data_IF_526895826207
#
_entry.id   IF_526895826207
#
_cell.length_a   1.000
_cell.length_b   1.000
_cell.length_c   1.000
_cell.angle_alpha   90.00
_cell.angle_beta   90.00
_cell.angle_gamma   90.00
#
_symmetry.space_group_name_H-M   'P 1'
#
loop_
_entity.id
_entity.type
_entity.pdbx_description
1 polymer ?
#
# COMPACT_ATOMS: atom_id res chain seq x y z
N UNK A 1 1.69 20.71 11.93
CA UNK A 1 2.73 20.58 11.20
C UNK A 1 2.29 21.66 9.96
N UNK A 2 3.68 22.58 10.08
CA UNK A 2 3.35 23.83 9.03
C UNK A 2 2.80 23.67 7.95
N UNK A 3 3.17 22.76 7.00
CA UNK A 3 2.82 22.50 5.65
C UNK A 3 1.71 22.15 5.82
N UNK A 4 1.16 21.14 6.45
CA UNK A 4 -0.21 20.99 6.45
C UNK A 4 -0.99 21.86 7.18
N UNK A 5 -0.89 22.66 7.67
CA UNK A 5 -1.37 24.10 8.31
C UNK A 5 -1.76 24.96 7.46
N UNK A 6 -0.31 24.96 6.25
CA UNK A 6 -0.55 25.95 5.68
C UNK A 6 -1.37 25.61 4.06
N UNK A 7 -1.44 24.38 4.08
CA UNK A 7 -2.66 23.64 2.79
C UNK A 7 -3.98 23.63 3.36
N UNK A 8 -4.30 23.48 4.66
CA UNK A 8 -5.89 23.74 4.98
C UNK A 8 -6.19 25.13 5.15
N UNK A 9 -5.36 26.17 5.39
CA UNK A 9 -5.58 27.52 5.13
C UNK A 9 -5.71 28.09 3.68
N UNK A 10 -5.26 27.52 2.69
CA UNK A 10 -5.07 28.01 1.39
C UNK A 10 -3.98 29.16 0.87
N UNK A 11 -2.67 28.49 2.25
CA UNK A 11 -1.56 29.79 1.90
C UNK A 11 -0.80 28.50 1.18
N UNK A 12 -0.93 28.71 0.14
CA UNK A 12 -0.52 27.72 -1.36
C UNK A 12 1.28 28.09 -1.46
N UNK A 13 1.85 29.05 -1.16
CA UNK A 13 3.10 29.87 -1.48
C UNK A 13 3.48 29.52 0.02
N UNK A 14 3.03 29.42 1.14
CA UNK A 14 3.88 28.85 2.23
C UNK A 14 3.97 27.59 2.29
N UNK A 15 3.20 26.64 2.05
CA UNK A 15 2.91 25.34 2.01
C UNK A 15 4.14 24.92 0.91
N UNK A 16 4.33 25.85 -0.69
CA UNK A 16 5.44 25.29 -1.06
C UNK A 16 6.65 25.63 -0.13
N UNK A 17 6.66 26.83 0.22
CA UNK A 17 8.25 27.23 0.75
C UNK A 17 8.57 26.68 2.09
N UNK A 18 7.91 25.55 2.88
CA UNK A 18 7.81 24.95 3.73
C UNK A 18 8.92 23.68 3.26
N UNK A 19 8.55 23.27 2.23
CA UNK A 19 9.88 22.15 1.32
C UNK A 19 10.47 22.26 0.80
N UNK A 20 10.08 24.12 0.04
CA UNK A 20 11.66 24.60 -1.08
C UNK A 20 12.61 24.97 0.28
N UNK A 21 13.78 24.68 -0.20
CA UNK A 21 14.68 25.24 0.52
C UNK A 21 15.35 24.36 2.13
N UNK A 22 15.04 22.96 1.95
CA UNK A 22 15.19 22.00 2.86
C UNK A 22 16.53 21.85 3.53
N UNK A 23 17.30 22.11 2.23
CA UNK A 23 18.64 21.80 2.63
C UNK A 23 18.88 20.15 2.71
N UNK A 24 18.15 19.23 2.44
CA UNK A 24 18.59 18.10 2.38
C UNK A 24 19.39 17.35 1.16
N UNK A 25 20.67 16.82 1.30
CA UNK A 25 21.58 16.53 0.27
C UNK A 25 21.13 15.10 -0.14
N UNK A 26 20.69 14.26 0.48
CA UNK A 26 20.30 13.13 -0.10
C UNK A 26 19.10 11.96 0.95
N UNK A 27 18.70 11.22 0.15
CA UNK A 27 17.58 10.30 1.32
C UNK A 27 16.20 10.51 1.05
N UNK A 28 15.30 9.83 2.02
CA UNK A 28 13.72 10.04 2.17
C UNK A 28 13.47 11.64 2.12
N UNK A 29 14.18 12.24 3.29
CA UNK A 29 13.38 13.34 3.49
C UNK A 29 13.52 14.58 2.17
N UNK A 30 14.86 14.15 1.29
CA UNK A 30 14.69 14.87 0.24
C UNK A 30 13.59 14.40 -0.89
N UNK A 31 13.41 13.12 -0.86
CA UNK A 31 12.44 12.60 -1.79
C UNK A 31 11.09 13.28 -1.34
N UNK A 32 10.73 13.08 -0.45
CA UNK A 32 9.19 14.07 0.56
C UNK A 32 9.44 15.59 0.06
N UNK A 33 10.51 16.32 -0.40
CA UNK A 33 11.02 17.52 0.18
C UNK A 33 10.17 18.11 -1.47
N UNK A 34 11.19 17.34 -2.20
CA UNK A 34 11.10 17.61 -3.75
C UNK A 34 9.84 17.33 -4.26
N UNK A 35 9.14 16.21 -3.86
CA UNK A 35 7.91 15.68 -4.13
C UNK A 35 6.58 16.56 -3.81
N UNK A 36 6.62 17.33 -2.68
CA UNK A 36 5.83 17.99 -1.79
C UNK A 36 5.59 19.71 -2.70
N UNK A 37 6.85 20.03 -2.87
CA UNK A 37 7.31 20.99 -3.09
C UNK A 37 6.88 20.68 -5.12
N UNK A 38 6.66 19.96 -5.33
CA UNK A 38 6.47 19.89 -7.12
C UNK A 38 5.27 20.10 -7.03
N UNK A 39 4.22 19.47 -6.39
CA UNK A 39 2.97 18.81 -6.13
C UNK A 39 2.39 20.25 -5.74
N UNK A 40 2.21 21.05 -4.73
CA UNK A 40 2.23 22.54 -4.48
C UNK A 40 2.33 23.38 -5.62
N UNK A 41 3.20 23.29 -6.49
CA UNK A 41 4.38 24.01 -7.33
C UNK A 41 2.86 24.00 -8.89
N UNK A 42 2.28 22.23 -8.75
CA UNK A 42 1.71 22.36 -9.85
C UNK A 42 0.65 22.42 -10.12
N UNK A 43 -0.07 22.01 -8.52
CA UNK A 43 -1.58 21.31 -8.56
C UNK A 43 -2.13 22.69 -7.68
N UNK A 44 -1.16 23.77 -7.00
CA UNK A 44 -1.92 24.91 -6.24
C UNK A 44 -1.22 26.19 -6.55
N UNK A 45 -0.35 26.30 -6.87
CA UNK A 45 0.68 27.56 -7.65
C UNK A 45 0.55 27.53 -9.21
N UNK A 46 0.00 27.02 -10.26
CA UNK A 46 -0.04 26.20 -11.55
C UNK A 46 1.07 26.87 -12.09
N UNK A 47 2.42 26.28 -11.57
CA UNK A 47 4.06 26.45 -12.22
C UNK A 47 4.53 25.13 -12.26
N UNK A 48 3.84 25.20 -13.37
CA UNK A 48 4.33 23.55 -14.09
C UNK A 48 5.91 23.85 -14.34
N UNK A 49 6.87 24.92 -14.39
CA UNK A 49 8.41 24.76 -14.93
C UNK A 49 8.93 24.09 -13.60
N UNK A 50 8.72 25.02 -12.04
CA UNK A 50 9.03 24.98 -11.37
C UNK A 50 8.74 23.80 -10.51
N UNK A 51 7.88 22.79 -10.96
CA UNK A 51 7.14 21.31 -10.75
C UNK A 51 7.70 20.45 -11.54
N UNK A 52 8.61 20.84 -12.69
CA UNK A 52 8.92 19.98 -13.25
C UNK A 52 10.49 19.41 -12.80
N UNK A 53 11.28 21.14 -12.63
CA UNK A 53 12.68 21.10 -11.88
C UNK A 53 12.59 20.38 -10.26
N UNK A 54 11.38 19.83 -9.68
CA UNK A 54 11.66 19.72 -8.55
C UNK A 54 11.32 18.16 -8.73
N UNK A 55 10.70 17.46 -9.85
CA UNK A 55 10.20 15.96 -10.01
C UNK A 55 11.04 15.39 -11.23
N UNK A 56 12.26 16.31 -11.82
CA UNK A 56 13.20 15.69 -12.11
C UNK A 56 14.45 15.58 -11.17
N UNK A 57 14.77 16.29 -10.03
CA UNK A 57 15.32 16.45 -8.81
C UNK A 57 15.25 15.11 -8.57
N UNK A 58 13.87 14.84 -8.03
CA UNK A 58 13.10 13.78 -7.44
C UNK A 58 13.61 12.28 -8.01
N UNK A 59 13.69 12.13 -8.92
CA UNK A 59 13.98 11.15 -10.69
C UNK A 59 15.64 11.48 -10.11
N UNK A 60 16.51 12.38 -9.73
CA UNK A 60 17.75 11.71 -9.96
C UNK A 60 18.29 11.40 -8.61
N UNK A 61 17.42 11.99 -7.34
CA UNK A 61 17.86 11.55 -6.33
C UNK A 61 17.67 9.86 -6.19
N UNK A 62 16.90 8.78 -5.99
CA UNK A 62 16.51 7.86 -5.98
C UNK A 62 16.02 7.06 -7.38
N UNK A 63 16.79 6.12 -7.34
CA UNK A 63 16.54 4.69 -8.95
C UNK A 63 15.31 3.35 -8.18
N UNK A 64 14.55 3.58 -6.90
CA UNK A 64 13.99 2.75 -6.51
C UNK A 64 12.41 3.12 -7.68
N UNK A 65 11.82 1.94 -7.70
CA UNK A 65 10.79 2.01 -8.68
C UNK A 65 9.85 2.73 -8.58
N UNK A 66 9.58 2.91 -7.42
CA UNK A 66 8.81 3.53 -6.36
C UNK A 66 8.73 5.37 -6.44
N UNK A 67 9.93 5.55 -6.15
CA UNK A 67 10.43 7.26 -6.70
C UNK A 67 10.41 7.25 -8.02
N UNK A 68 11.05 6.37 -9.37
CA UNK A 68 10.57 6.56 -10.34
C UNK A 68 9.72 6.41 -10.98
N UNK A 69 8.29 6.16 -10.62
CA UNK A 69 7.29 5.95 -11.17
C UNK A 69 6.50 7.19 -10.43
N UNK A 70 6.63 7.48 -9.53
CA UNK A 70 6.31 9.26 -9.23
C UNK A 70 6.93 9.93 -9.87
N UNK A 71 8.20 10.33 -9.95
CA UNK A 71 8.89 11.47 -10.65
C UNK A 71 8.44 11.20 -12.22
N UNK A 72 8.40 10.52 -13.20
CA UNK A 72 7.99 10.31 -14.16
C UNK A 72 6.16 10.53 -14.67
N UNK A 73 5.23 9.88 -13.58
CA UNK A 73 4.14 10.44 -14.19
C UNK A 73 4.34 11.62 -13.59
N UNK A 74 4.49 12.34 -12.43
CA UNK A 74 4.31 14.07 -12.44
C UNK A 74 5.07 14.60 -13.23
N UNK A 75 5.93 14.21 -13.96
CA UNK A 75 6.47 15.08 -15.00
C UNK A 75 6.49 15.06 -15.76
N UNK A 76 5.22 13.68 -16.06
CA UNK A 76 4.17 13.67 -17.70
C UNK A 76 3.21 14.77 -16.76
N UNK A 77 2.98 14.73 -15.86
CA UNK A 77 1.75 15.10 -15.75
C UNK A 77 1.82 17.26 -15.74
N UNK A 78 3.22 17.92 -15.25
CA UNK A 78 3.84 19.17 -15.70
C UNK A 78 4.09 19.15 -16.91
N UNK A 79 4.83 18.30 -18.09
CA UNK A 79 4.37 18.53 -19.18
C UNK A 79 3.22 19.23 -19.93
N UNK A 80 2.00 17.83 -19.89
CA UNK A 80 0.84 18.33 -19.87
C UNK A 80 0.03 19.92 -19.64
N UNK A 81 0.60 19.92 -18.44
CA UNK A 81 0.10 21.58 -18.09
C UNK A 81 0.88 22.29 -18.58
N UNK A 82 2.29 22.26 -19.42
CA UNK A 82 2.84 23.56 -19.99
C UNK A 82 2.32 23.41 -21.57
N UNK A 83 1.12 22.28 -22.00
CA UNK A 83 1.06 21.83 -23.37
C UNK A 83 1.93 21.08 -24.01
N UNK A 84 2.71 20.71 -23.18
CA UNK A 84 4.12 19.62 -24.62
C UNK A 84 3.64 18.64 -23.92
N UNK A 85 2.63 17.83 -24.95
CA UNK A 85 1.88 16.70 -25.34
C UNK A 85 2.53 15.26 -25.33
N UNK A 86 3.82 15.68 -26.30
CA UNK A 86 5.05 14.60 -26.85
C UNK A 86 5.64 14.34 -25.47
N UNK A 87 5.74 15.47 -24.80
CA UNK A 87 7.06 14.96 -23.62
C UNK A 87 6.32 14.53 -22.84
N UNK A 88 4.88 14.55 -22.49
CA UNK A 88 4.09 14.27 -21.40
C UNK A 88 3.96 12.75 -21.67
N UNK A 89 3.35 12.21 -23.18
CA UNK A 89 3.78 10.72 -23.56
C UNK A 89 5.18 10.18 -23.10
N UNK A 90 6.21 11.29 -23.65
CA UNK A 90 7.69 10.09 -23.63
C UNK A 90 7.63 9.80 -21.86
N UNK A 91 7.47 11.11 -21.02
CA UNK A 91 7.95 10.23 -19.21
C UNK A 91 6.43 9.24 -19.02
N UNK A 92 5.31 9.66 -19.68
CA UNK A 92 3.86 8.48 -19.14
C UNK A 92 4.66 7.01 -19.53
N UNK A 93 5.12 6.82 -20.72
CA UNK A 93 5.80 5.69 -21.37
C UNK A 93 7.24 4.93 -20.57
N UNK A 94 7.97 6.19 -19.75
CA UNK A 94 8.99 5.82 -19.23
C UNK A 94 8.59 5.13 -17.48
N UNK A 95 7.52 5.89 -16.94
CA UNK A 95 6.74 5.70 -15.86
C UNK A 95 6.18 4.14 -15.69
N UNK A 96 5.86 3.77 -16.99
CA UNK A 96 5.07 2.69 -17.39
C UNK A 96 6.06 1.32 -17.06
N UNK A 97 7.60 1.83 -17.14
CA UNK A 97 8.29 0.82 -17.09
C UNK A 97 8.24 0.25 -15.25
N UNK A 98 7.48 0.43 -14.72
CA UNK A 98 7.50 0.42 -13.12
C UNK A 98 5.93 0.42 -12.74
N UNK A 99 5.23 -0.44 -13.96
CA UNK A 99 4.31 -0.86 -13.69
C UNK A 99 3.52 -1.69 -12.43
N UNK A 100 4.47 -2.19 -11.75
CA UNK A 100 4.05 -2.40 -10.17
C UNK A 100 3.58 -1.70 -9.20
N UNK A 101 3.95 -0.37 -9.54
CA UNK A 101 3.67 0.77 -8.37
C UNK A 101 2.99 2.05 -9.01
N UNK A 102 1.78 2.19 -7.86
CA UNK A 102 0.88 3.24 -8.28
C UNK A 102 1.13 4.21 -8.93
N UNK A 103 2.38 5.07 -9.18
CA UNK A 103 2.51 6.01 -10.34
C UNK A 103 2.57 5.32 -11.46
N UNK A 104 3.18 4.43 -10.99
CA UNK A 104 4.03 3.74 -12.73
C UNK A 104 2.35 2.84 -13.59
N UNK A 105 1.48 2.46 -12.17
CA UNK A 105 0.15 2.02 -13.00
C UNK A 105 -0.52 3.14 -13.48
N UNK A 106 -0.43 4.69 -13.05
CA UNK A 106 -1.40 5.57 -13.61
C UNK A 106 -0.91 6.52 -14.72
N UNK A 107 0.72 6.27 -15.22
CA UNK A 107 1.37 6.09 -16.05
C UNK A 107 1.14 5.76 -16.87
N UNK A 108 1.10 4.17 -16.81
CA UNK A 108 0.84 3.44 -18.11
C UNK A 108 -0.55 3.65 -18.76
N UNK A 109 -1.20 4.15 -17.72
CA UNK A 109 -2.56 4.57 -18.03
C UNK A 109 -3.05 6.18 -18.90
N UNK A 110 -2.12 6.94 -18.62
CA UNK A 110 -1.71 8.11 -19.39
C UNK A 110 -0.73 7.74 -20.44
N UNK A 111 0.01 6.90 -20.89
CA UNK A 111 0.74 6.35 -21.87
C UNK A 111 -0.25 5.75 -22.85
N UNK A 112 -1.61 4.92 -22.50
CA UNK A 112 -2.22 4.72 -23.49
C UNK A 112 -2.91 2.56 -22.89
N UNK A 113 -2.06 2.69 -22.05
CA UNK A 113 -2.13 0.95 -21.63
C UNK A 113 -3.87 0.60 -21.06
N UNK A 114 -3.78 -0.46 -21.60
CA UNK A 114 -5.49 -0.85 -21.15
C UNK A 114 -5.28 -1.77 -20.28
N UNK A 115 -4.29 -2.54 -20.31
CA UNK A 115 -3.91 -3.84 -19.74
C UNK A 115 -2.61 -4.40 -18.86
N UNK A 116 -2.64 -4.68 -17.62
CA UNK A 116 -1.57 -4.92 -17.20
C UNK A 116 -1.18 -6.29 -17.14
N UNK A 117 0.10 -6.67 -17.81
CA UNK A 117 0.39 -8.01 -17.90
C UNK A 117 1.58 -7.72 -17.26
N UNK A 118 1.31 -9.14 -15.67
CA UNK A 118 2.65 -9.92 -14.99
C UNK A 118 3.94 -10.57 -15.70
N UNK A 119 4.93 -10.44 -15.47
CA UNK A 119 5.77 -11.47 -15.74
C UNK A 119 5.76 -12.11 -15.04
N UNK A 120 6.25 -13.29 -15.77
CA UNK A 120 6.31 -14.92 -15.13
C UNK A 120 7.51 -14.76 -13.90
N UNK A 121 7.41 -15.93 -13.24
CA UNK A 121 8.33 -15.95 -12.19
C UNK A 121 9.80 -16.66 -12.82
N UNK A 122 10.75 -16.01 -12.18
CA UNK A 122 12.26 -16.56 -12.59
C UNK A 122 12.24 -17.87 -11.85
N UNK A 123 12.56 -19.09 -13.61
CA UNK A 123 12.32 -20.35 -13.46
C UNK A 123 14.04 -21.00 -13.32
N UNK A 124 14.47 -21.30 -12.13
CA UNK A 124 15.95 -21.43 -11.63
C UNK A 124 16.40 -22.58 -12.46
N UNK A 125 17.11 -22.58 -12.75
CA UNK A 125 18.08 -24.04 -13.31
C UNK A 125 19.17 -24.37 -12.59
N UNK A 126 19.18 -25.59 -13.33
CA UNK A 126 20.21 -26.52 -12.27
C UNK A 126 21.51 -25.76 -11.81
N UNK A 127 22.07 -25.17 -12.91
CA UNK A 127 23.26 -24.67 -12.67
C UNK A 127 22.85 -23.28 -11.67
N UNK A 128 21.87 -22.78 -11.56
CA UNK A 128 21.93 -21.76 -10.46
C UNK A 128 21.33 -22.19 -9.33
N UNK A 129 20.57 -23.28 -9.15
CA UNK A 129 20.84 -24.31 -7.94
C UNK A 129 21.89 -24.26 -7.73
N UNK A 130 22.51 -25.06 -8.21
CA UNK A 130 24.03 -25.38 -7.62
C UNK A 130 25.08 -24.30 -7.55
N UNK A 131 24.59 -23.02 -8.10
CA UNK A 131 25.80 -21.36 -7.26
C UNK A 131 25.07 -21.24 -6.43
N UNK A 132 23.88 -21.47 -5.71
CA UNK A 132 23.12 -20.88 -4.39
C UNK A 132 23.27 -21.63 -3.54
N UNK A 133 23.42 -22.82 -3.77
CA UNK A 133 23.89 -23.97 -2.80
C UNK A 133 25.21 -24.46 -2.69
N UNK A 134 26.17 -23.90 -3.46
CA UNK A 134 27.25 -23.14 -3.22
C UNK A 134 27.93 -22.33 -2.50
N UNK A 135 26.78 -20.96 -2.19
CA UNK A 135 27.29 -20.30 -1.15
C UNK A 135 27.22 -20.47 0.26
N UNK A 136 28.39 -19.87 0.93
CA UNK A 136 28.61 -20.73 2.66
C UNK A 136 27.42 -19.62 3.17
N UNK A 137 27.37 -18.79 2.87
CA UNK A 137 26.00 -18.10 3.88
C UNK A 137 24.72 -18.84 3.82
N UNK A 138 24.34 -19.34 2.07
CA UNK A 138 23.28 -20.19 2.05
C UNK A 138 23.12 -21.11 2.45
N UNK A 139 23.89 -22.06 2.66
CA UNK A 139 24.75 -23.40 3.61
C UNK A 139 24.54 -23.08 5.36
N UNK A 140 24.52 -21.77 5.30
CA UNK A 140 24.27 -21.46 6.72
C UNK A 140 23.03 -21.38 7.14
N UNK A 141 22.52 -20.40 6.42
CA UNK A 141 21.10 -20.19 6.59
C UNK A 141 20.00 -21.83 6.77
N UNK A 142 20.93 -22.70 5.78
CA UNK A 142 20.07 -23.71 5.55
C UNK A 142 20.20 -24.82 6.95
N UNK A 143 21.14 -24.86 7.76
CA UNK A 143 21.44 -25.86 8.78
C UNK A 143 20.48 -25.18 9.71
N UNK A 144 20.45 -23.58 9.70
CA UNK A 144 19.77 -22.64 11.23
C UNK A 144 18.09 -23.22 10.68
N UNK A 145 17.84 -23.44 8.91
CA UNK A 145 16.41 -23.92 8.96
C UNK A 145 16.21 -24.88 9.36
N UNK A 146 17.03 -26.28 9.11
CA UNK A 146 17.24 -27.31 9.67
C UNK A 146 17.10 -27.60 11.30
N UNK A 147 17.66 -26.92 11.65
CA UNK A 147 17.96 -27.19 13.33
C UNK A 147 17.09 -26.25 14.05
N UNK A 148 15.74 -25.75 13.22
CA UNK A 148 15.08 -25.03 14.00
C UNK A 148 15.08 -23.59 14.36
N UNK A 149 16.50 -22.77 14.34
CA UNK A 149 16.85 -21.71 14.91
C UNK A 149 16.52 -20.44 13.82
N UNK A 150 15.25 -20.57 13.92
CA UNK A 150 14.55 -19.35 12.80
C UNK A 150 14.83 -18.09 13.22
N UNK A 151 15.36 -17.46 14.64
CA UNK A 151 16.03 -16.09 14.74
C UNK A 151 16.97 -15.94 14.02
N UNK A 152 18.02 -16.71 13.71
CA UNK A 152 19.18 -16.15 13.81
C UNK A 152 18.74 -16.52 11.77
N UNK A 153 18.30 -17.37 11.25
CA UNK A 153 17.72 -18.12 9.81
C UNK A 153 17.14 -16.93 9.27
N UNK A 154 16.22 -15.80 9.50
CA UNK A 154 16.06 -14.52 9.49
C UNK A 154 17.18 -13.50 9.68
N UNK A 155 17.88 -13.39 10.00
CA UNK A 155 19.57 -12.80 10.13
C UNK A 155 19.72 -13.00 8.53
N UNK A 156 20.33 -13.87 8.50
CA UNK A 156 20.75 -14.88 7.39
C UNK A 156 19.81 -14.67 5.97
N UNK A 157 18.55 -14.53 5.85
CA UNK A 157 17.94 -14.82 4.63
C UNK A 157 17.97 -12.94 4.63
N UNK A 158 17.97 -12.64 5.63
CA UNK A 158 18.31 -10.45 5.49
C UNK A 158 19.22 -9.96 4.55
N UNK A 159 20.13 -10.29 4.98
CA UNK A 159 22.29 -10.27 4.56
C UNK A 159 21.68 -10.94 3.52
N UNK A 160 21.12 -12.61 2.78
CA UNK A 160 21.21 -12.58 1.89
C UNK A 160 20.59 -11.51 0.68
N UNK A 161 18.95 -11.34 1.11
CA UNK A 161 18.68 -10.41 -0.19
C UNK A 161 19.21 -9.31 -0.45
N UNK A 162 19.53 -8.56 0.12
CA UNK A 162 20.72 -7.45 0.08
C UNK A 162 22.01 -7.92 -0.87
N UNK A 163 22.81 -9.56 -1.13
CA UNK A 163 23.77 -9.79 -1.67
C UNK A 163 23.53 -10.53 -2.83
N UNK A 164 22.64 -11.29 -2.66
CA UNK A 164 22.50 -12.58 -3.88
C UNK A 164 22.39 -11.29 -5.33
N UNK A 165 22.77 -11.88 -6.39
CA UNK A 165 22.98 -10.65 -7.47
C UNK A 165 21.82 -11.38 -8.56
N UNK A 166 21.46 -12.27 -8.34
CA UNK A 166 20.73 -12.58 -8.93
C UNK A 166 18.61 -12.86 -9.09
N UNK A 167 17.92 -12.55 -9.77
CA UNK A 167 16.42 -12.69 -10.07
C UNK A 167 16.41 -13.94 -9.43
N UNK A 168 16.66 -15.55 -9.69
CA UNK A 168 16.78 -16.51 -9.58
C UNK A 168 17.60 -17.09 -8.33
N UNK A 169 18.50 -16.21 -7.66
CA UNK A 169 18.65 -16.78 -6.51
C UNK A 169 17.83 -16.38 -5.73
N UNK A 170 17.18 -14.99 -5.34
CA UNK A 170 15.99 -14.03 -4.71
C UNK A 170 14.42 -15.38 -4.70
N UNK A 171 14.58 -16.00 -5.74
CA UNK A 171 13.62 -16.88 -6.02
C UNK A 171 13.63 -18.41 -5.13
N UNK A 172 14.76 -18.95 -4.95
CA UNK A 172 15.64 -20.03 -4.23
C UNK A 172 15.30 -19.46 -2.77
N UNK A 173 15.89 -17.93 -2.40
CA UNK A 173 16.16 -17.71 -1.17
C UNK A 173 14.52 -17.38 -0.45
N UNK A 174 13.60 -17.56 -1.35
CA UNK A 174 11.88 -16.82 -0.53
C UNK A 174 11.63 -18.57 -0.75
N UNK A 175 11.69 -19.64 -1.77
CA UNK A 175 11.11 -20.80 -1.58
C UNK A 175 11.80 -21.23 -0.09
N UNK A 176 13.23 -21.58 -0.01
CA UNK A 176 13.57 -21.73 1.02
C UNK A 176 13.29 -21.56 2.33
N UNK A 177 12.84 -20.17 2.56
CA UNK A 177 12.37 -19.40 3.41
C UNK A 177 11.21 -20.37 3.90
N UNK A 178 9.96 -20.09 2.45
CA UNK A 178 8.51 -20.75 2.55
C UNK A 178 8.94 -22.18 3.18
N UNK A 179 10.04 -23.00 2.14
CA UNK A 179 10.20 -24.55 3.08
C UNK A 179 10.12 -24.97 4.58
N UNK A 180 10.89 -23.58 5.41
CA UNK A 180 11.27 -23.75 6.89
C UNK A 180 9.79 -22.96 7.58
N UNK A 181 9.22 -22.88 6.63
CA UNK A 181 7.71 -21.95 7.96
C UNK A 181 7.87 -20.70 7.94
N UNK A 182 9.24 -20.34 7.28
CA UNK A 182 9.47 -18.81 7.23
C UNK A 182 8.74 -17.56 6.38
N UNK A 183 7.29 -17.49 5.92
CA UNK A 183 6.93 -17.14 4.95
C UNK A 183 6.83 -15.82 5.17
N UNK A 184 6.57 -15.20 6.19
CA UNK A 184 7.18 -13.58 6.77
C UNK A 184 8.31 -13.44 6.11
N UNK A 185 9.30 -13.89 6.27
CA UNK A 185 10.96 -13.71 5.72
C UNK A 185 10.81 -13.72 4.33
N UNK A 186 10.03 -15.15 3.70
CA UNK A 186 10.07 -14.85 2.28
C UNK A 186 9.61 -13.90 1.48
N UNK A 187 8.41 -13.36 2.05
CA UNK A 187 7.93 -11.97 1.75
C UNK A 187 8.79 -10.69 1.98
N UNK A 188 9.11 -10.42 3.04
CA UNK A 188 10.20 -9.46 3.34
C UNK A 188 11.60 -9.75 2.31
N UNK A 189 11.92 -10.73 1.83
CA UNK A 189 13.48 -10.76 0.52
C UNK A 189 12.32 -10.47 -0.50
N UNK A 190 10.94 -10.51 -0.71
CA UNK A 190 10.36 -10.71 -1.95
C UNK A 190 9.87 -8.92 -1.97
N UNK A 191 9.90 -8.16 -0.83
CA UNK A 191 10.04 -6.62 -0.76
C UNK A 191 10.96 -5.78 -1.23
N UNK A 192 12.18 -6.56 -0.24
CA UNK A 192 13.41 -6.10 -0.98
C UNK A 192 14.04 -6.27 -2.53
N UNK A 193 13.40 -7.36 -3.48
CA UNK A 193 13.49 -7.57 -4.80
C UNK A 193 12.34 -7.00 -5.17
N UNK A 194 11.35 -6.07 -5.07
CA UNK A 194 10.19 -5.22 -5.38
C UNK A 194 11.41 -3.60 -5.78
N UNK A 195 11.88 -3.40 -4.59
CA UNK A 195 12.80 -2.32 -4.27
C UNK A 195 13.88 -2.29 -5.54
N UNK A 196 14.53 -3.60 -6.04
CA UNK A 196 15.35 -3.44 -6.96
C UNK A 196 14.70 -3.77 -8.43
N UNK A 197 13.65 -3.55 -7.98
CA UNK A 197 12.59 -3.62 -9.93
C UNK A 197 12.71 -4.98 -9.95
N UNK A 198 12.81 -6.23 -8.93
CA UNK A 198 12.22 -7.61 -9.25
C UNK A 198 11.36 -8.01 -9.30
N UNK A 199 9.93 -8.19 -10.26
CA UNK A 199 8.80 -8.25 -9.92
C UNK A 199 8.64 -9.98 -10.08
N UNK A 200 8.40 -11.07 -9.57
CA UNK A 200 8.17 -12.43 -9.11
C UNK A 200 6.55 -12.36 -8.63
N UNK A 201 5.27 -12.35 -9.42
CA UNK A 201 3.89 -11.87 -9.26
C UNK A 201 3.81 -13.56 -8.24
N UNK A 202 4.04 -14.52 -8.93
CA UNK A 202 3.52 -15.72 -7.92
C UNK A 202 4.36 -15.70 -6.62
N UNK A 203 5.32 -15.29 -6.04
CA UNK A 203 6.27 -15.09 -5.21
C UNK A 203 5.43 -14.16 -4.21
N UNK A 204 5.30 -13.13 -4.73
CA UNK A 204 5.65 -11.96 -4.27
C UNK A 204 3.60 -11.79 -4.03
N UNK A 205 2.90 -11.86 -3.98
CA UNK A 205 1.32 -11.97 -4.04
C UNK A 205 0.68 -13.31 -4.10
N UNK A 206 0.92 -13.82 -2.43
CA UNK A 206 0.33 -15.08 -2.47
C UNK A 206 -1.29 -14.82 -2.55
N UNK A 207 -1.47 -16.03 -3.27
CA UNK A 207 -3.58 -16.16 -3.50
C UNK A 207 -3.96 -16.80 -2.26
N UNK A 208 -5.11 -16.32 -0.88
CA UNK A 208 -5.16 -17.60 -0.01
C UNK A 208 -6.41 -16.86 -0.37
N UNK A 209 -7.72 -17.65 -0.57
CA UNK A 209 -9.37 -17.58 -0.39
C UNK A 209 -9.40 -17.45 0.58
N UNK A 210 -10.10 -16.67 1.13
CA UNK A 210 -10.92 -16.32 2.41
C UNK A 210 -12.53 -17.14 2.34
N UNK A 211 -12.70 -17.96 3.49
CA UNK A 211 -14.47 -18.20 3.39
C UNK A 211 -15.60 -17.55 2.90
N UNK A 212 -16.53 -17.89 1.65
CA UNK A 212 -17.37 -16.82 1.90
C UNK A 212 -17.80 -16.41 2.60
N UNK A 213 -18.50 -15.49 2.56
CA UNK A 213 -19.29 -14.37 3.40
C UNK A 213 -20.23 -13.62 2.92
N UNK A 214 -21.51 -13.34 2.93
CA UNK A 214 -22.70 -12.47 2.78
C UNK A 214 -21.99 -10.63 3.01
N UNK A 215 -22.13 -9.88 1.78
CA UNK A 215 -21.48 -8.48 2.18
C UNK A 215 -20.11 -8.47 1.61
N UNK A 216 -19.32 -9.29 2.06
CA UNK A 216 -17.72 -9.28 1.53
C UNK A 216 -17.30 -8.58 0.46
N UNK A 217 -16.24 -7.37 1.09
CA UNK A 217 -15.50 -7.23 -0.19
C UNK A 217 -15.07 -7.99 -1.55
N UNK A 218 -14.88 -7.11 -2.61
CA UNK A 218 -14.40 -7.76 -3.65
C UNK A 218 -12.98 -8.72 -3.25
N UNK A 219 -12.77 -10.01 -3.96
CA UNK A 219 -11.28 -10.60 -3.76
C UNK A 219 -10.56 -9.75 -3.69
N UNK A 220 -9.85 -9.08 -5.08
CA UNK A 220 -8.78 -8.45 -5.48
C UNK A 220 -8.52 -7.51 -4.20
N UNK A 221 -9.91 -6.63 -3.73
CA UNK A 221 -9.45 -5.65 -2.66
C UNK A 221 -8.87 -6.27 -1.24
N UNK A 222 -10.36 -7.42 -1.10
CA UNK A 222 -9.29 -8.14 0.22
C UNK A 222 -7.98 -9.11 0.18
N UNK A 223 -7.13 -9.06 -1.12
CA UNK A 223 -6.09 -9.66 -1.07
C UNK A 223 -5.30 -8.50 -0.70
N UNK A 224 -5.53 -7.29 -1.52
CA UNK A 224 -4.55 -6.55 -1.53
C UNK A 224 -4.65 -5.97 0.19
N UNK A 225 -5.46 -5.47 1.06
CA UNK A 225 -5.74 -5.11 2.32
C UNK A 225 -4.87 -6.61 2.90
N UNK A 226 -5.34 -7.91 3.01
CA UNK A 226 -4.19 -8.77 3.43
C UNK A 226 -2.97 -8.78 3.61
N UNK A 227 -2.54 -8.18 2.16
CA UNK A 227 -0.97 -8.36 1.98
C UNK A 227 -0.44 -7.00 2.39
N UNK A 228 -1.15 -5.92 2.63
CA UNK A 228 -0.74 -5.06 2.78
C UNK A 228 -0.44 -4.81 4.70
N UNK A 229 -1.66 -5.17 5.39
CA UNK A 229 -1.62 -5.69 6.94
C UNK A 229 -0.31 -6.51 7.13
N UNK A 230 -0.48 -7.74 6.78
CA UNK A 230 0.09 -8.67 7.74
C UNK A 230 1.76 -9.55 6.34
N UNK A 231 1.41 -9.27 5.15
CA UNK A 231 1.68 -9.91 4.09
C UNK A 231 1.72 -11.27 3.92
N UNK A 232 0.12 -11.53 4.36
CA UNK A 232 -0.01 -13.01 4.28
C UNK A 232 0.37 -14.05 5.75
N UNK A 233 1.13 -13.38 6.89
CA UNK A 233 1.81 -13.78 8.10
C UNK A 233 0.47 -13.93 9.04
N UNK A 234 -0.15 -15.33 9.43
CA UNK A 234 -1.24 -15.52 10.45
C UNK A 234 -0.50 -14.83 12.16
N UNK A 235 0.50 -14.86 12.47
CA UNK A 235 0.93 -14.57 13.32
C UNK A 235 1.75 -13.56 13.47
N UNK A 236 1.34 -12.44 12.62
CA UNK A 236 1.74 -11.06 13.03
C UNK A 236 1.04 -10.36 13.50
N UNK A 237 1.33 -9.23 14.61
CA UNK A 237 1.01 -9.06 15.74
C UNK A 237 1.51 -7.46 15.42
N UNK A 238 0.58 -6.18 15.43
CA UNK A 238 0.96 -4.76 15.53
C UNK A 238 1.35 -4.63 17.24
N UNK A 239 1.73 -3.52 17.34
CA UNK A 239 2.37 -2.87 18.65
C UNK A 239 0.87 -1.91 19.27
N UNK A 240 -0.14 -2.11 18.92
CA UNK A 240 -1.84 -2.12 19.09
C UNK A 240 -2.30 -2.79 19.79
N UNK A 241 -1.49 -4.18 18.89
CA UNK A 241 -2.56 -5.68 19.20
C UNK A 241 -3.32 -6.07 18.16
N UNK A 242 -3.39 -5.49 17.17
CA UNK A 242 -3.89 -6.14 15.96
C UNK A 242 -3.69 -7.09 15.61
N UNK A 243 -4.35 -8.41 14.72
CA UNK A 243 -3.72 -9.96 15.17
C UNK A 243 -3.97 -10.44 13.83
N UNK A 244 -3.15 -11.08 13.16
CA UNK A 244 -3.32 -11.96 11.94
C UNK A 244 -3.49 -11.58 10.75
N UNK A 245 -4.04 -12.24 9.93
CA UNK A 245 -4.01 -12.10 7.97
C UNK A 245 -4.40 -10.91 7.96
N UNK A 246 -5.12 -10.08 8.75
CA UNK A 246 -5.86 -8.91 8.06
C UNK A 246 -5.60 -7.91 9.04
N UNK A 247 -5.01 -8.27 10.35
CA UNK A 247 -4.64 -7.45 11.09
C UNK A 247 -5.70 -6.77 11.85
N UNK A 248 -6.81 -7.94 12.76
CA UNK A 248 -7.60 -7.17 13.54
C UNK A 248 -7.51 -6.92 14.59
N UNK A 249 -8.16 -5.98 15.82
CA UNK A 249 -7.98 -5.60 17.06
C UNK A 249 -9.15 -6.52 17.54
N UNK A 250 -8.92 -7.07 18.42
CA UNK A 250 -9.60 -7.69 19.58
C UNK A 250 -11.09 -6.97 19.80
N UNK A 251 -11.21 -5.85 20.10
CA UNK A 251 -12.57 -5.06 20.00
C UNK A 251 -13.36 -4.62 18.64
N UNK A 252 -12.28 -4.71 17.54
CA UNK A 252 -13.39 -4.50 16.61
C UNK A 252 -13.56 -5.67 15.90
N UNK A 253 -13.14 -6.97 16.53
CA UNK A 253 -13.30 -8.39 15.97
C UNK A 253 -14.75 -8.52 16.91
N UNK A 254 -14.68 -8.88 18.07
CA UNK A 254 -15.80 -8.30 18.61
C UNK A 254 -17.41 -7.93 18.06
N UNK A 255 -17.18 -6.86 18.03
CA UNK A 255 -18.15 -5.94 17.54
C UNK A 255 -18.30 -6.82 15.87
N UNK A 256 -17.63 -6.93 15.29
CA UNK A 256 -18.06 -7.96 14.05
C UNK A 256 -18.41 -8.92 13.93
N UNK A 257 -17.82 -10.07 14.38
CA UNK A 257 -18.59 -11.27 14.61
C UNK A 257 -19.83 -10.80 15.24
N UNK A 258 -20.31 -10.35 16.06
CA UNK A 258 -21.54 -10.21 16.52
C UNK A 258 -22.36 -9.67 15.64
N UNK A 259 -22.18 -8.76 14.81
CA UNK A 259 -22.84 -8.45 13.32
C UNK A 259 -23.07 -9.17 12.65
N UNK A 260 -21.97 -10.21 12.71
CA UNK A 260 -21.64 -11.22 11.37
C UNK A 260 -22.79 -12.90 12.22
N UNK A 261 -23.17 -12.68 13.48
CA UNK A 261 -23.80 -14.08 14.29
C UNK A 261 -23.15 -14.72 14.75
N UNK A 262 -21.51 -14.38 14.75
CA UNK A 262 -20.97 -15.33 14.92
C UNK A 262 -20.17 -15.67 16.42
N UNK A 263 -19.65 -16.53 16.58
CA UNK A 263 -18.57 -16.74 17.98
C UNK A 263 -17.56 -15.99 17.91
N UNK A 264 -17.09 -14.84 18.66
CA UNK A 264 -16.23 -14.37 19.30
C UNK A 264 -15.32 -14.95 20.02
N UNK A 265 -14.12 -15.33 19.23
CA UNK A 265 -12.65 -15.65 20.19
C UNK A 265 -11.20 -14.54 19.28
N UNK A 266 -10.69 -14.57 20.88
CA UNK A 266 -9.47 -13.64 20.36
C UNK A 266 -8.63 -14.48 19.97
N UNK A 267 -8.82 -15.91 20.84
CA UNK A 267 -7.32 -16.48 20.11
C UNK A 267 -7.62 -16.99 18.68
N UNK A 268 -8.53 -17.26 18.56
CA UNK A 268 -9.27 -17.83 16.94
C UNK A 268 -8.64 -16.21 15.46
N UNK A 269 -8.60 -15.26 16.09
CA UNK A 269 -7.60 -14.09 15.44
C UNK A 269 -6.80 -14.33 14.54
N UNK A 270 -5.49 -15.32 15.40
CA UNK A 270 -4.40 -16.03 14.43
C UNK A 270 -4.84 -17.29 13.52
N UNK A 271 -6.58 -18.34 13.52
CA UNK A 271 -6.80 -18.49 12.44
C UNK A 271 -6.90 -18.23 11.34
N UNK A 272 -6.31 -18.44 10.24
CA UNK A 272 -6.45 -17.07 9.14
C UNK A 272 -7.93 -17.42 8.50
N UNK A 273 -8.56 -18.75 8.52
CA UNK A 273 -9.46 -18.78 8.07
C UNK A 273 -11.03 -17.58 8.37
N UNK A 274 -11.02 -17.48 10.15
CA UNK A 274 -12.07 -17.01 11.00
C UNK A 274 -11.45 -15.34 10.59
N UNK A 275 -9.48 -15.02 10.83
CA UNK A 275 -9.53 -13.96 10.83
C UNK A 275 -9.94 -12.88 9.48
N UNK A 276 -9.48 -13.69 8.25
CA UNK A 276 -10.26 -13.38 7.35
C UNK A 276 -11.58 -13.57 6.70
N UNK A 277 -12.52 -14.43 7.56
CA UNK A 277 -14.04 -14.26 7.36
C UNK A 277 -13.98 -12.76 8.06
N UNK A 278 -14.06 -12.51 9.30
CA UNK A 278 -14.52 -11.42 10.12
C UNK A 278 -14.08 -9.95 9.31
N UNK A 279 -12.65 -10.16 8.22
CA UNK A 279 -11.79 -9.07 8.37
C UNK A 279 -12.42 -8.80 6.35
N UNK A 280 -12.89 -9.48 5.88
CA UNK A 280 -13.44 -9.48 4.94
C UNK A 280 -15.05 -9.01 4.59
N UNK A 281 -15.50 -9.60 5.63
CA UNK A 281 -17.28 -8.86 6.09
C UNK A 281 -16.73 -7.32 6.38
N UNK A 282 -16.11 -6.88 7.27
CA UNK A 282 -15.95 -5.57 7.77
C UNK A 282 -15.39 -4.61 6.96
N UNK A 283 -14.53 -5.07 5.66
CA UNK A 283 -13.63 -4.33 4.75
C UNK A 283 -14.89 -4.35 3.99
N UNK A 284 -16.18 -4.93 3.19
CA UNK A 284 -17.36 -4.83 2.75
C UNK A 284 -18.76 -4.19 3.38
N UNK A 285 -18.58 -3.85 4.75
CA UNK A 285 -19.37 -3.08 5.81
C UNK A 285 -18.61 -1.44 5.14
N UNK A 286 -17.27 -1.45 5.85
CA UNK A 286 -16.63 -0.20 5.30
C UNK A 286 -16.96 0.41 3.93
N UNK A 287 -16.97 -0.46 3.06
CA UNK A 287 -17.11 -0.15 1.55
C UNK A 287 -18.45 0.63 1.10
N UNK A 288 -19.70 -0.13 1.80
CA UNK A 288 -20.66 -0.44 2.20
C UNK A 288 -21.08 1.40 2.37
N UNK A 289 -20.90 1.80 3.37
CA UNK A 289 -20.40 2.95 4.28
C UNK A 289 -20.10 3.97 3.88
N UNK A 290 -18.95 3.43 2.98
CA UNK A 290 -18.45 4.86 1.96
C UNK A 290 -19.04 4.79 0.10
N UNK A 291 -20.24 3.96 0.11
CA UNK A 291 -20.73 4.20 -0.79
C UNK A 291 -20.36 3.63 -2.58
N UNK A 292 -19.77 2.57 -2.11
CA UNK A 292 -18.95 1.25 -2.65
C UNK A 292 -17.19 2.12 -3.55
N UNK A 293 -16.81 3.24 -2.50
CA UNK A 293 -15.57 3.68 -2.45
C UNK A 293 -14.63 3.16 -1.81
N UNK A 294 -13.64 2.29 -2.65
CA UNK A 294 -12.68 1.44 -2.17
C UNK A 294 -11.08 2.78 -1.67
N UNK A 295 -11.27 3.62 -2.67
CA UNK A 295 -10.15 4.62 -1.72
C UNK A 295 -10.63 4.88 -0.96
N UNK A 296 -12.08 5.16 -0.16
CA UNK A 296 -12.27 5.99 0.80
C UNK A 296 -12.02 5.07 2.21
N UNK A 297 -12.62 3.72 1.66
CA UNK A 297 -12.23 2.55 2.34
C UNK A 297 -10.98 2.13 3.15
N UNK A 298 -10.10 2.62 2.15
CA UNK A 298 -8.71 2.40 2.68
C UNK A 298 -8.54 3.30 3.55
N UNK A 299 -8.83 4.72 3.38
CA UNK A 299 -8.56 5.48 4.64
C UNK A 299 -9.54 4.48 6.16
N UNK A 300 -10.53 4.62 6.32
CA UNK A 300 -11.60 4.18 7.23
C UNK A 300 -10.59 2.75 7.92
N UNK A 301 -10.21 1.84 6.86
CA UNK A 301 -9.61 0.76 7.75
C UNK A 301 -8.08 1.16 8.35
N UNK A 302 -7.39 1.93 7.37
CA UNK A 302 -6.36 2.30 8.62
C UNK A 302 -6.21 3.33 9.23
N UNK A 303 -6.77 4.77 9.15
CA UNK A 303 -7.29 5.82 9.71
C UNK A 303 -8.26 5.68 10.79
N UNK A 304 -9.11 4.80 10.51
CA UNK A 304 -10.45 4.74 11.16
C UNK A 304 -11.70 5.79 10.18
N UNK A 305 -12.39 4.98 10.33
CA UNK A 305 -13.80 5.43 9.62
C UNK A 305 -14.30 7.09 9.78
N UNK A 306 -14.05 7.57 10.63
CA UNK A 306 -14.35 8.89 10.71
C UNK A 306 -13.27 10.19 10.08
N UNK A 307 -12.15 9.29 9.63
CA UNK A 307 -11.17 10.27 8.89
C UNK A 307 -11.52 10.28 7.35
N UNK A 308 -12.38 9.32 6.93
CA UNK A 308 -12.84 9.53 5.23
C UNK A 308 -13.55 11.01 5.11
N UNK A 309 -14.84 10.74 5.72
CA UNK A 309 -15.26 12.48 5.50
C UNK A 309 -14.98 13.89 6.05
N UNK A 310 -13.62 13.88 6.82
CA UNK A 310 -13.01 14.58 7.26
C UNK A 310 -11.92 15.56 6.14
N UNK A 311 -11.48 14.15 5.54
CA UNK A 311 -10.48 14.18 4.47
C UNK A 311 -11.29 14.82 3.29
N UNK A 312 -12.40 14.03 2.82
CA UNK A 312 -13.07 14.58 1.60
C UNK A 312 -13.47 16.32 2.14
N UNK A 313 -13.91 16.62 3.08
CA UNK A 313 -14.07 17.92 3.39
C UNK A 313 -12.53 18.92 3.11
N UNK A 314 -11.63 18.23 3.72
CA UNK A 314 -9.94 18.64 3.87
C UNK A 314 -9.40 19.18 1.87
N UNK A 315 -9.57 17.90 1.65
CA UNK A 315 -9.16 17.56 0.47
C UNK A 315 -9.94 17.40 -0.85
N UNK A 316 -11.18 18.31 -0.76
CA UNK A 316 -12.43 17.65 -1.80
C UNK A 316 -12.17 16.10 -1.62
N UNK A 317 -13.82 15.98 -2.44
CA UNK A 317 -14.04 14.25 -2.56
C UNK A 317 -13.57 13.94 -4.14
N UNK A 318 -12.95 12.92 -3.95
CA UNK A 318 -12.19 12.08 -5.25
C UNK A 318 -12.87 11.36 -6.26
N UNK A 319 -14.79 11.01 -5.56
CA UNK A 319 -15.22 10.33 -6.28
C UNK A 319 -16.55 11.13 -7.37
N UNK A 320 -16.73 10.88 -8.44
CA UNK A 320 -17.09 10.95 -9.35
C UNK A 320 -16.51 12.60 -10.23
N UNK A 321 -15.17 12.96 -9.68
CA UNK A 321 -14.51 13.58 -10.73
C UNK A 321 -14.47 15.17 -9.85
N UNK A 322 -14.49 15.47 -8.84
CA UNK A 322 -14.73 16.84 -8.48
C UNK A 322 -12.93 16.92 -8.05
N UNK A 323 -12.21 15.98 -7.36
CA UNK A 323 -10.47 16.42 -7.39
C UNK A 323 -10.09 15.50 -7.99
N UNK A 324 -9.23 15.11 -8.29
CA UNK A 324 -7.81 13.71 -9.07
C UNK A 324 -7.68 13.39 -7.56
N UNK A 325 -8.02 12.01 -7.90
CA UNK A 325 -7.78 11.09 -6.55
C UNK A 325 -6.25 10.88 -6.29
N UNK A 326 -5.08 11.39 -7.13
CA UNK A 326 -3.85 11.52 -6.89
C UNK A 326 -3.81 12.68 -5.76
N UNK A 327 -4.01 13.92 -6.09
CA UNK A 327 -4.33 15.16 -5.56
C UNK A 327 -5.14 14.80 -3.76
N UNK A 328 -6.19 14.25 -4.04
CA UNK A 328 -6.95 13.70 -2.88
C UNK A 328 -6.13 13.04 -1.54
N UNK A 329 -4.74 11.89 -2.52
CA UNK A 329 -4.07 11.27 -1.54
C UNK A 329 -2.91 11.96 -0.93
N UNK A 330 -1.87 13.03 -1.92
CA UNK A 330 -0.83 13.43 -1.54
C UNK A 330 -1.86 14.75 -0.53
N UNK A 331 -2.93 15.32 -0.11
CA UNK A 331 -3.26 15.94 0.11
C UNK A 331 -3.60 15.55 1.78
N UNK A 332 -3.28 14.33 2.00
CA UNK A 332 -3.84 13.64 3.02
C UNK A 332 -2.49 13.72 4.34
N UNK A 333 -3.60 14.31 4.98
CA UNK A 333 -2.18 14.87 6.30
C UNK A 333 -1.62 13.34 6.99
N UNK A 334 -1.73 12.25 6.89
CA UNK A 334 -0.86 10.78 7.49
C UNK A 334 -0.03 10.31 6.32
N UNK A 335 1.42 10.54 6.55
CA UNK A 335 2.18 9.46 5.41
C UNK A 335 1.81 8.21 5.24
N UNK A 336 1.58 7.63 6.69
CA UNK A 336 1.58 6.36 6.49
C UNK A 336 0.03 5.79 5.88
N UNK A 337 -1.07 6.75 6.02
CA UNK A 337 -2.36 6.54 5.29
C UNK A 337 -2.09 6.71 3.65
N UNK A 338 -1.32 7.57 3.40
CA UNK A 338 -1.34 7.90 1.76
C UNK A 338 -0.99 6.93 1.23
N UNK A 339 0.70 6.47 2.02
CA UNK A 339 1.28 5.15 1.20
C UNK A 339 0.36 3.87 1.16
N UNK A 340 -0.53 3.75 2.59
CA UNK A 340 -1.47 2.93 2.23
C UNK A 340 -2.13 2.83 1.20
N UNK A 341 -3.05 3.53 1.32
CA UNK A 341 -4.22 4.16 -0.36
C UNK A 341 -3.47 4.01 -1.40
N UNK A 342 -1.90 3.97 -1.59
CA UNK A 342 -1.29 3.85 -2.90
C UNK A 342 -1.25 2.48 -3.02
N UNK A 343 -0.60 2.09 -1.80
CA UNK A 343 -0.13 0.28 -1.99
C UNK A 343 -1.21 -0.66 -2.20
N UNK A 344 -2.56 -0.56 -1.33
CA UNK A 344 -3.42 -0.96 -1.61
C UNK A 344 -3.78 -1.22 -2.86
N UNK A 345 -3.95 0.39 -3.55
CA UNK A 345 -4.81 0.27 -4.63
C UNK A 345 -3.87 -0.21 -5.81
N UNK A 346 -2.74 -0.02 -5.92
CA UNK A 346 -1.47 -0.70 -6.89
C UNK A 346 -1.64 -2.22 -6.61
N UNK A 347 -1.71 -2.62 -5.21
CA UNK A 347 -1.85 -4.31 -4.89
C UNK A 347 -2.95 -4.85 -5.73
N UNK A 348 -4.41 -3.86 -5.64
CA UNK A 348 -5.18 -4.32 -5.75
C UNK A 348 -5.07 -4.88 -7.82
N UNK A 349 -4.60 -3.62 -8.26
CA UNK A 349 -4.69 -3.79 -9.92
C UNK A 349 -3.51 -5.55 -10.38
N UNK A 350 -2.88 -5.39 -9.20
CA UNK A 350 -1.75 -6.50 -9.06
C UNK A 350 -2.68 -8.20 -9.58
N UNK A 351 -3.06 -8.04 -8.19
CA UNK A 351 -4.32 -9.14 -7.64
C UNK A 351 -5.48 -9.23 -8.73
N UNK A 352 -5.98 -8.35 -9.22
CA UNK A 352 -6.88 -8.60 -10.43
C UNK A 352 -5.99 -9.58 -11.71
N UNK A 353 -5.11 -8.96 -12.11
CA UNK A 353 -4.14 -9.74 -13.25
C UNK A 353 -4.02 -11.05 -12.64
N UNK A 354 -3.73 -11.62 -11.35
CA UNK A 354 -2.94 -12.54 -10.43
C UNK A 354 -4.14 -13.55 -10.82
N UNK A 355 -5.52 -13.10 -10.18
CA UNK A 355 -6.81 -14.24 -10.36
C UNK A 355 -6.97 -14.55 -11.60
N UNK A 356 -6.45 -13.80 -12.94
CA UNK A 356 -6.84 -13.89 -14.11
C UNK A 356 -5.60 -14.48 -14.92
N UNK A 357 -4.99 -14.87 -15.15
CA UNK A 357 -4.06 -15.70 -14.97
C UNK A 357 -2.88 -14.94 -15.57
N UNK A 358 -2.36 -13.89 -14.72
CA UNK A 358 -1.53 -12.80 -15.24
C UNK A 358 -1.78 -11.80 -15.69
N UNK A 359 -2.82 -11.67 -16.45
CA UNK A 359 -3.12 -10.32 -17.24
C UNK A 359 -4.73 -9.99 -16.59
N UNK A 360 -5.28 -8.97 -16.71
CA UNK A 360 -6.20 -8.18 -16.36
C UNK A 360 -6.55 -6.44 -17.10
N UNK A 361 -7.38 -5.93 -16.99
CA UNK A 361 -7.81 -4.66 -17.39
C UNK A 361 -6.82 -3.50 -16.51
N UNK A 362 -6.26 -3.02 -17.13
CA UNK A 362 -5.59 -1.48 -16.14
C UNK A 362 -6.37 -0.86 -16.05
N UNK A 363 -6.89 -0.21 -14.73
CA UNK A 363 -8.17 0.45 -14.34
C UNK A 363 -8.20 1.34 -13.25
N UNK A 364 -6.96 1.56 -12.52
CA UNK A 364 -6.73 1.88 -11.49
C UNK A 364 -7.15 3.49 -11.12
N UNK A 365 -7.24 3.89 -12.39
CA UNK A 365 -7.72 5.55 -12.32
C UNK A 365 -9.13 5.54 -12.43
N UNK A 366 -9.90 4.55 -12.74
CA UNK A 366 -11.13 3.93 -12.61
C UNK A 366 -11.86 3.69 -10.99
N UNK A 367 -10.84 2.86 -10.43
CA UNK A 367 -11.39 2.21 -9.16
C UNK A 367 -10.86 3.29 -7.90
N UNK A 368 -10.16 4.25 -8.31
CA UNK A 368 -10.07 5.42 -7.68
C UNK A 368 -10.80 6.27 -7.47
N UNK A 369 -11.63 6.44 -8.52
CA UNK A 369 -12.62 7.59 -8.81
C UNK A 369 -13.76 6.75 -8.32
N UNK A 370 -14.31 5.71 -7.87
CA UNK A 370 -15.16 4.94 -7.49
C UNK A 370 -16.35 5.27 -6.12
N UNK A 371 -17.14 4.67 -6.62
CA UNK A 371 -18.32 4.91 -5.34
C UNK A 371 -18.80 5.81 -5.78
N UNK A 372 -20.61 5.95 -5.61
CA UNK A 372 -21.28 7.37 -5.05
C UNK A 372 -21.43 7.97 -3.88
N UNK A 373 -20.78 9.30 -3.91
CA UNK A 373 -21.23 10.57 -2.88
C UNK A 373 -22.50 10.14 -2.25
N UNK A 374 -22.63 9.97 -1.22
CA UNK A 374 -24.07 9.98 -0.63
C UNK A 374 -24.41 11.14 -0.47
N UNK A 375 -25.35 11.55 -0.65
CA UNK A 375 -26.26 12.77 -0.59
C UNK A 375 -25.79 12.69 1.17
N UNK A 376 -26.63 14.11 1.63
CA UNK A 376 -26.63 14.37 3.29
C UNK A 376 -27.61 13.11 3.74
N UNK A 377 -26.99 12.09 4.29
CA UNK A 377 -27.50 10.92 4.82
C UNK A 377 -27.42 11.41 6.58
N UNK A 378 -28.80 11.34 7.63
CA UNK A 378 -28.47 11.46 8.26
C UNK A 378 -27.64 10.45 9.20
N UNK A 379 -26.59 10.88 9.68
CA UNK A 379 -25.83 9.85 10.85
C UNK A 379 -27.01 9.19 11.41
N UNK A 380 -26.95 7.84 11.10
CA UNK A 380 -27.34 6.84 12.39
C UNK A 380 -26.33 6.92 13.27
N UNK A 381 -25.95 7.80 14.18
CA UNK A 381 -24.93 8.02 15.04
C UNK A 381 -25.20 6.67 15.66
N UNK A 382 -24.47 5.46 15.78
CA UNK A 382 -23.93 4.49 16.62
C UNK A 382 -23.94 5.11 17.96
N UNK A 383 -24.85 4.30 18.31
CA UNK A 383 -25.24 4.58 20.13
C UNK A 383 -24.18 4.67 21.21
N UNK A 384 -24.09 6.17 21.39
CA UNK A 384 -23.09 6.74 22.38
C UNK A 384 -22.39 5.35 23.49
N UNK A 385 -21.37 4.95 23.73
CA UNK A 385 -21.11 4.09 24.54
C UNK A 385 -21.42 4.20 25.92
N UNK A 386 -22.23 3.32 26.80
CA UNK A 386 -22.53 3.33 28.39
C UNK A 386 -21.38 3.74 28.74
N UNK A 387 -21.35 5.24 29.43
CA UNK A 387 -19.80 5.27 29.80
C UNK A 387 -20.63 4.53 31.36
N UNK A 388 -19.71 3.71 31.80
CA UNK A 388 -19.47 3.04 33.15
C UNK A 388 -18.99 3.97 33.87
N UNK A 389 -19.78 4.49 34.97
CA UNK A 389 -19.76 5.63 35.77
C UNK A 389 -18.24 5.20 36.87
N UNK A 390 -17.33 6.06 36.87
CA UNK A 390 -15.82 5.42 37.26
C UNK A 390 -15.97 5.76 39.26
N UNK A 391 -15.40 4.08 39.78
CA UNK A 391 -15.57 4.19 41.08
C UNK A 391 -15.29 5.22 41.76
N UNK A 392 -16.27 5.58 42.76
CA UNK A 392 -15.52 6.74 44.13
C UNK A 392 -14.54 5.97 44.58
N UNK A 393 -13.16 6.65 45.08
CA UNK A 393 -12.75 6.28 46.07
C UNK A 393 -13.81 6.42 47.41
N UNK A 394 -13.96 5.15 48.28
CA UNK A 394 -13.92 5.11 49.35
C UNK A 394 -12.78 5.86 50.36
N UNK A 395 -13.43 7.06 51.27
CA UNK A 395 -12.59 7.12 52.69
C UNK A 395 -12.56 5.95 53.69
N UNK A 396 -11.72 5.39 53.99
CA UNK A 396 -11.55 4.65 55.31
C UNK A 396 -10.29 4.75 55.41
N UNK A 397 -10.20 5.70 57.01
CA UNK A 397 -8.99 6.02 57.27
C UNK A 397 -7.92 7.79 57.32
#
# INVERSE_FOLDING_TARGET
NYFLDALQQGQWRAAYDAFNGHNFSTGDRKVDAEFFAGWVALTKLNDPATAARHFETLRQVSQTPITQGRALYWLGRAAEARGDASGAQGYYRAGAQHIQTFYGQLAAEKAGMTTLTLPGDPAPSEADVARFEANEVVRATRILGETGEMTLFRVFAYQLDDTLPAPTDLALLMDMSRGYGEGFTAMMVGRAASQRGILMPERQYPIRIPPSVSGAAPLPFTLAITRQESSFDPRARSHADARGMMQFLPSTASGVARRLGMSYSAERLWDPDYNMTLGSYHLGELMNNFGGSMLMTTVGYNAGPARAPQWVARCGDPRGGQVDPADFIECAPFTETRNYMMRVMENMSVYKARLNGGSAPLTLSQDLRAGVRPGPSPYQSATPYDATPLPTPSDSE
#
